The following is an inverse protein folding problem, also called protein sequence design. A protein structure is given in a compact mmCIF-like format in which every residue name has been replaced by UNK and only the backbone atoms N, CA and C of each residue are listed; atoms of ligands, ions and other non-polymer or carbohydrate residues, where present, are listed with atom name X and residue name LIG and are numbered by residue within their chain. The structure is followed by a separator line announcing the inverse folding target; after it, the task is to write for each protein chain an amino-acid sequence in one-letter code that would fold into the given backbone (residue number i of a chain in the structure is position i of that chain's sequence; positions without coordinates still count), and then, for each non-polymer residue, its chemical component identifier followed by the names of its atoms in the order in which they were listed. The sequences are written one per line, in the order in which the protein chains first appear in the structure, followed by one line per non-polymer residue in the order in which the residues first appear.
data_IF_575574929385
#
_entry.id   IF_575574929385
#
_cell.length_a   1.000
_cell.length_b   1.000
_cell.length_c   1.000
_cell.angle_alpha   90.00
_cell.angle_beta   90.00
_cell.angle_gamma   90.00
#
_symmetry.space_group_name_H-M   'P 1'
#
loop_
_entity.id
_entity.type
_entity.pdbx_description
1 polymer ?
#
# COMPACT_ATOMS: atom_id res chain seq x y z
N UNK A 1 5.22 1.15 -11.10
CA UNK A 1 6.45 0.77 -10.30
C UNK A 1 6.69 1.98 -9.21
N UNK A 2 6.29 1.08 -8.13
CA UNK A 2 6.04 2.21 -6.54
C UNK A 2 7.37 1.77 -5.88
N UNK A 3 7.79 2.60 -5.77
CA UNK A 3 9.29 2.90 -5.32
C UNK A 3 9.31 2.89 -4.03
N UNK A 4 7.88 3.43 -2.77
CA UNK A 4 8.13 4.31 -1.94
C UNK A 4 7.50 3.67 -0.82
N UNK A 5 7.82 2.22 -0.53
CA UNK A 5 7.11 1.79 0.93
C UNK A 5 8.10 0.73 1.18
N UNK A 6 8.63 0.76 2.66
CA UNK A 6 9.41 -0.65 3.00
C UNK A 6 9.93 -0.65 4.58
N UNK A 7 10.70 -2.15 4.86
CA UNK A 7 10.55 -2.00 6.01
C UNK A 7 10.98 -1.57 7.15
N UNK A 8 12.21 -0.54 6.83
CA UNK A 8 12.74 0.55 7.26
C UNK A 8 11.79 1.68 8.15
N UNK A 9 11.28 2.01 6.96
CA UNK A 9 10.23 3.24 6.99
C UNK A 9 8.90 2.87 8.21
N UNK A 10 8.78 1.51 8.29
CA UNK A 10 7.62 0.99 9.35
C UNK A 10 7.75 1.18 10.70
N UNK A 11 9.21 1.91 11.43
CA UNK A 11 10.01 1.73 12.22
C UNK A 11 9.30 3.06 12.98
N UNK A 12 8.62 3.18 14.66
CA UNK A 12 8.21 4.20 14.86
C UNK A 12 8.68 5.33 14.65
N UNK A 13 10.16 5.44 14.89
CA UNK A 13 10.97 6.42 15.01
C UNK A 13 10.95 7.42 13.78
N UNK A 14 10.65 6.53 12.54
CA UNK A 14 10.36 7.16 11.31
C UNK A 14 8.83 7.29 10.92
N UNK A 15 7.93 7.09 12.01
CA UNK A 15 6.48 7.42 11.54
C UNK A 15 6.57 8.55 10.14
N UNK A 16 6.77 9.44 10.82
CA UNK A 16 6.31 11.09 10.35
C UNK A 16 7.06 10.97 8.94
N UNK A 17 8.42 10.76 8.89
CA UNK A 17 9.06 10.71 7.73
C UNK A 17 8.33 9.65 6.74
N UNK A 18 8.28 8.80 7.19
CA UNK A 18 7.43 7.43 6.46
C UNK A 18 6.15 8.10 5.76
N UNK A 19 5.37 8.56 6.26
CA UNK A 19 4.11 9.04 5.79
C UNK A 19 4.21 10.14 5.14
N UNK A 20 5.34 11.25 5.36
CA UNK A 20 5.62 12.21 4.12
C UNK A 20 5.94 11.85 3.13
N UNK A 21 6.94 10.83 3.25
CA UNK A 21 7.25 10.25 1.84
C UNK A 21 6.18 9.54 0.93
N UNK A 22 5.21 8.79 1.92
CA UNK A 22 4.54 7.88 1.62
C UNK A 22 3.24 8.31 0.47
N UNK A 23 3.10 9.86 1.15
CA UNK A 23 1.58 10.66 1.31
C UNK A 23 0.97 10.97 -0.52
N UNK A 24 2.43 11.22 -1.67
CA UNK A 24 1.95 11.19 -2.77
C UNK A 24 1.32 10.11 -3.10
N UNK A 25 1.85 8.64 -2.85
CA UNK A 25 1.05 7.52 -3.27
C UNK A 25 -0.06 7.57 -2.42
N UNK A 26 -0.12 8.10 -1.75
CA UNK A 26 -1.44 7.80 -0.84
C UNK A 26 -2.58 8.43 -1.48
N UNK A 27 -2.28 9.36 -1.63
CA UNK A 27 -3.58 10.51 -2.46
C UNK A 27 -3.41 10.08 -3.96
N UNK A 28 -2.65 9.25 -4.46
CA UNK A 28 -2.50 9.05 -6.27
C UNK A 28 -3.52 7.47 -6.49
N UNK A 29 -3.44 6.99 -4.87
CA UNK A 29 -4.19 5.44 -4.86
C UNK A 29 -6.03 6.45 -4.57
N UNK A 30 -6.04 7.08 -3.47
CA UNK A 30 -7.25 7.96 -3.23
C UNK A 30 -7.96 8.36 -4.52
N UNK A 31 -6.87 8.98 -5.62
CA UNK A 31 -7.81 9.96 -6.57
C UNK A 31 -8.03 9.14 -7.71
N UNK A 32 -7.56 7.56 -7.89
CA UNK A 32 -7.29 6.84 -9.58
C UNK A 32 -8.81 6.17 -9.28
N UNK A 33 -9.39 6.11 -8.12
CA UNK A 33 -11.22 5.69 -8.62
C UNK A 33 -10.99 4.19 -8.67
N UNK A 34 -9.64 3.69 -8.02
CA UNK A 34 -9.69 1.90 -8.16
C UNK A 34 -10.38 1.41 -6.62
N UNK A 35 -10.85 -0.13 -7.50
CA UNK A 35 -11.60 -0.84 -6.21
C UNK A 35 -10.83 -1.50 -5.40
N UNK A 36 -9.69 -1.58 -5.51
CA UNK A 36 -8.13 -2.27 -4.64
C UNK A 36 -6.98 -2.14 -5.24
N UNK A 37 -5.88 -2.26 -4.38
CA UNK A 37 -4.90 -1.98 -4.34
C UNK A 37 -4.13 -3.53 -4.67
N UNK A 38 -2.93 -3.65 -5.19
CA UNK A 38 -2.89 -4.84 -5.35
C UNK A 38 -1.00 -4.79 -5.37
N UNK A 39 -0.41 -5.50 -4.22
CA UNK A 39 1.17 -5.23 -3.70
C UNK A 39 1.74 -6.56 -2.89
N UNK A 40 2.86 -7.40 -4.19
CA UNK A 40 3.51 -8.00 -3.35
C UNK A 40 4.33 -8.45 -2.12
N UNK A 41 4.49 -6.97 -1.65
CA UNK A 41 5.25 -6.82 -0.69
C UNK A 41 4.03 -6.65 0.79
N UNK A 42 3.84 -7.38 1.67
CA UNK A 42 3.44 -7.34 3.14
C UNK A 42 3.84 -5.85 3.69
N UNK A 43 4.52 -5.25 4.28
CA UNK A 43 5.07 -3.92 4.62
C UNK A 43 4.59 -2.71 3.93
N UNK A 44 4.16 -2.87 2.62
CA UNK A 44 3.82 -1.68 1.73
C UNK A 44 2.08 -2.57 1.87
N UNK A 45 1.30 -3.21 2.27
CA UNK A 45 -0.02 -3.81 2.18
C UNK A 45 0.35 -2.73 3.26
N UNK A 46 0.50 -2.75 4.72
CA UNK A 46 -0.17 -2.07 5.59
C UNK A 46 0.47 -0.75 5.76
N UNK A 47 1.36 -0.19 5.10
CA UNK A 47 1.63 1.66 5.06
C UNK A 47 0.24 1.98 4.15
N UNK A 48 0.13 1.01 3.21
CA UNK A 48 -1.44 1.48 2.18
C UNK A 48 -2.90 1.39 2.89
N UNK A 49 -2.56 0.30 3.85
CA UNK A 49 -4.16 0.00 4.68
C UNK A 49 -4.23 0.82 5.91
N UNK A 50 -3.00 1.30 6.11
CA UNK A 50 -3.14 2.58 7.58
C UNK A 50 -3.27 3.78 7.05
N UNK A 51 -2.96 3.86 5.71
CA UNK A 51 -3.00 5.50 5.00
C UNK A 51 -3.54 6.00 3.73
N UNK A 52 -4.67 4.74 3.63
CA UNK A 52 -5.79 5.16 2.56
C UNK A 52 -7.35 4.04 2.98
N UNK A 53 -8.24 4.50 2.36
CA UNK A 53 -9.20 3.79 2.42
C UNK A 53 -9.40 2.60 1.53
N UNK A 54 -8.80 1.98 0.78
CA UNK A 54 -8.78 0.82 -0.38
C UNK A 54 -7.80 0.22 0.46
N UNK A 55 -8.68 -1.00 0.55
CA UNK A 55 -8.19 -2.62 0.84
C UNK A 55 -6.60 -2.77 0.36
N UNK A 56 -5.85 -3.72 0.45
CA UNK A 56 -4.73 -3.59 -0.03
C UNK A 56 -4.56 -5.10 -0.39
N UNK A 57 -4.12 -6.13 -1.17
CA UNK A 57 -3.90 -7.42 -1.27
C UNK A 57 -2.98 -8.03 -2.15
N UNK A 58 -2.48 -9.26 -1.77
CA UNK A 58 -1.62 -10.00 -2.12
C UNK A 58 -2.03 -10.61 -3.80
N UNK A 59 -1.24 -10.29 -4.91
CA UNK A 59 -1.78 -10.95 -6.50
C UNK A 59 -2.02 -12.42 -5.93
N UNK A 60 -1.20 -13.19 -5.51
CA UNK A 60 -1.84 -14.25 -5.77
C UNK A 60 -3.10 -14.73 -4.89
N UNK A 61 -3.77 -13.92 -4.06
CA UNK A 61 -5.16 -14.03 -3.28
C UNK A 61 -6.03 -13.39 -4.95
N UNK A 62 -5.70 -11.95 -5.96
CA UNK A 62 -6.49 -11.86 -6.70
C UNK A 62 -6.44 -12.93 -7.51
N UNK A 63 -5.72 -13.55 -7.89
CA UNK A 63 -5.22 -15.23 -8.68
C UNK A 63 -6.27 -15.70 -8.40
N UNK A 64 -6.36 -16.47 -6.90
CA UNK A 64 -7.22 -17.24 -6.71
C UNK A 64 -8.44 -16.84 -6.34
N UNK A 65 -9.04 -15.75 -5.92
CA UNK A 65 -10.27 -14.84 -6.45
C UNK A 65 -10.69 -15.21 -7.64
N UNK A 66 -9.82 -14.93 -8.75
CA UNK A 66 -10.39 -15.08 -10.15
C UNK A 66 -10.81 -16.42 -10.77
N UNK A 67 -9.91 -17.63 -10.24
CA UNK A 67 -9.89 -18.97 -10.84
C UNK A 67 -11.16 -19.57 -9.92
N UNK A 68 -11.52 -19.08 -9.19
CA UNK A 68 -12.59 -19.73 -7.94
C UNK A 68 -13.92 -19.62 -8.94
#
# INVERSE_FOLDING_TARGET
MLRYCGYLRFQKENYPTSQAIGAPLFRQIEESGADLVITDCETCKWQIEMSTSLRCEHPITLLAQALA
#
